data_IF_639071192100
#
_entry.id   IF_639071192100
#
_cell.length_a   1.000
_cell.length_b   1.000
_cell.length_c   1.000
_cell.angle_alpha   90.00
_cell.angle_beta   90.00
_cell.angle_gamma   90.00
#
_symmetry.space_group_name_H-M   'P 1'
#
loop_
_entity.id
_entity.type
_entity.pdbx_description
1 polymer ?
#
# COMPACT_ATOMS: atom_id res chain seq x y z
N UNK A 1 10.73 0.33 -22.62
CA UNK A 1 9.44 -0.28 -22.23
C UNK A 1 8.94 -1.52 -22.20
N UNK A 2 8.89 -2.28 -23.70
CA UNK A 2 8.07 -3.44 -23.88
C UNK A 2 8.78 -4.40 -23.12
N UNK A 3 10.41 -4.86 -22.87
CA UNK A 3 10.94 -5.87 -21.92
C UNK A 3 10.52 -5.96 -20.30
N UNK A 4 10.32 -4.14 -20.06
CA UNK A 4 10.06 -4.29 -18.45
C UNK A 4 8.47 -5.25 -18.10
N UNK A 5 7.69 -4.58 -19.22
CA UNK A 5 6.46 -5.11 -19.14
C UNK A 5 6.33 -6.85 -19.40
N UNK A 6 6.83 -7.06 -20.45
CA UNK A 6 6.76 -8.69 -20.19
C UNK A 6 7.63 -9.77 -18.77
N UNK A 7 8.20 -8.68 -18.20
CA UNK A 7 9.29 -9.22 -17.06
C UNK A 7 7.97 -9.12 -16.36
N UNK A 8 7.60 -7.63 -16.08
CA UNK A 8 6.46 -7.99 -14.83
C UNK A 8 5.28 -9.08 -14.90
N UNK A 9 4.93 -8.76 -16.06
CA UNK A 9 3.51 -10.14 -16.42
C UNK A 9 4.14 -10.94 -15.87
N UNK A 10 5.35 -11.45 -16.18
CA UNK A 10 6.18 -13.16 -15.57
C UNK A 10 6.55 -12.98 -14.64
N UNK A 11 6.81 -11.73 -13.69
CA UNK A 11 7.01 -12.29 -12.53
C UNK A 11 5.65 -11.95 -11.76
N UNK A 12 4.74 -11.30 -11.98
CA UNK A 12 3.19 -11.26 -11.70
C UNK A 12 2.96 -12.93 -11.44
N UNK A 13 2.70 -13.98 -12.51
CA UNK A 13 2.42 -14.80 -12.51
C UNK A 13 3.35 -15.94 -11.15
N UNK A 14 4.86 -15.36 -11.72
CA UNK A 14 5.35 -16.42 -10.73
C UNK A 14 5.09 -15.77 -9.26
N UNK A 15 4.90 -14.84 -9.00
CA UNK A 15 4.69 -14.22 -7.37
C UNK A 15 3.45 -15.02 -6.82
N UNK A 16 2.55 -15.18 -7.54
CA UNK A 16 1.43 -15.99 -7.09
C UNK A 16 1.78 -17.43 -6.57
N UNK A 17 3.02 -17.61 -6.61
CA UNK A 17 3.36 -19.50 -6.20
C UNK A 17 4.26 -19.46 -4.75
N UNK A 18 4.17 -18.18 -4.10
CA UNK A 18 4.94 -17.54 -3.04
C UNK A 18 4.00 -17.84 -1.78
N UNK A 19 4.62 -18.86 -0.84
CA UNK A 19 3.91 -17.84 0.62
C UNK A 19 4.80 -17.14 0.97
N UNK A 20 4.64 -16.06 2.03
CA UNK A 20 5.13 -14.84 2.67
C UNK A 20 5.10 -14.60 3.67
N UNK A 21 5.60 -13.73 4.40
CA UNK A 21 5.02 -13.16 5.44
C UNK A 21 5.18 -11.71 5.14
N UNK A 22 3.57 -10.80 5.95
CA UNK A 22 3.87 -9.60 5.21
C UNK A 22 4.07 -8.36 6.80
N UNK A 23 4.26 -7.25 6.75
CA UNK A 23 4.30 -6.80 8.15
C UNK A 23 3.92 -5.44 7.74
N UNK A 24 2.97 -4.92 8.62
CA UNK A 24 2.53 -3.28 8.62
C UNK A 24 2.15 -2.96 9.42
N UNK A 25 3.19 -2.13 9.12
CA UNK A 25 2.94 -0.63 9.97
C UNK A 25 2.22 0.67 10.08
N UNK A 26 1.15 1.42 10.69
CA UNK A 26 0.14 2.07 10.41
C UNK A 26 0.44 3.39 11.77
N UNK A 27 0.65 4.60 11.57
CA UNK A 27 0.05 5.31 12.02
C UNK A 27 -0.59 6.59 12.08
N UNK A 28 -0.79 7.40 12.75
CA UNK A 28 -1.76 8.62 12.77
C UNK A 28 -1.06 9.71 13.82
N UNK A 29 -0.57 10.50 13.00
CA UNK A 29 -0.15 11.69 13.81
C UNK A 29 -1.50 13.17 13.61
N UNK A 30 -1.50 13.82 14.92
CA UNK A 30 -1.87 14.88 14.93
C UNK A 30 -1.17 16.01 14.72
N UNK A 31 -1.31 16.61 13.50
CA UNK A 31 -0.01 17.47 12.69
C UNK A 31 0.95 18.33 13.62
N UNK A 32 2.14 18.37 13.75
CA UNK A 32 3.26 19.42 14.32
C UNK A 32 3.09 19.06 15.49
N UNK A 33 2.41 17.56 15.55
CA UNK A 33 2.04 17.50 17.48
C UNK A 33 2.66 16.11 18.39
N UNK A 34 1.45 15.44 18.05
CA UNK A 34 1.84 13.93 18.73
C UNK A 34 1.61 12.61 18.23
N UNK A 35 1.71 11.63 17.77
CA UNK A 35 1.49 10.35 17.33
C UNK A 35 -0.03 9.95 18.22
N UNK A 36 -1.25 9.90 17.32
CA UNK A 36 -2.53 9.58 18.03
C UNK A 36 -2.86 8.01 18.45
N UNK A 37 -2.50 7.37 17.42
CA UNK A 37 -2.60 5.74 17.09
C UNK A 37 -1.71 5.18 16.42
N UNK A 38 -0.76 4.25 16.74
CA UNK A 38 -0.01 3.36 16.00
C UNK A 38 -0.66 1.78 15.96
N UNK A 39 -0.48 1.33 15.23
CA UNK A 39 -0.86 -0.45 15.30
C UNK A 39 0.36 -1.07 14.18
N UNK A 40 0.33 -2.08 14.85
CA UNK A 40 1.71 -3.09 13.73
C UNK A 40 1.02 -4.64 13.49
N UNK A 41 0.59 -5.27 12.30
CA UNK A 41 0.23 -6.45 12.30
C UNK A 41 0.98 -7.45 11.12
N UNK A 42 1.06 -8.58 11.54
CA UNK A 42 1.44 -9.58 10.96
C UNK A 42 0.44 -10.82 10.36
N UNK A 43 1.01 -10.41 8.79
CA UNK A 43 0.18 -11.80 8.06
C UNK A 43 1.02 -12.58 7.67
N UNK A 44 0.80 -14.10 7.86
CA UNK A 44 1.12 -15.41 6.55
C UNK A 44 0.40 -14.99 5.65
N UNK A 45 0.72 -14.90 4.28
CA UNK A 45 0.05 -14.56 2.63
C UNK A 45 0.40 -16.03 2.29
N UNK A 46 -0.94 -16.56 1.98
CA UNK A 46 -0.63 -18.07 1.07
C UNK A 46 -1.99 -17.55 -0.17
N UNK A 47 -1.09 -17.93 -1.59
CA UNK A 47 -1.74 -17.49 -2.93
C UNK A 47 -2.74 -18.86 -2.33
N UNK A 48 -3.91 -18.61 -3.31
CA UNK A 48 -4.99 -19.62 -3.87
C UNK A 48 -5.26 -19.74 -5.52
N UNK A 49 -5.99 -20.62 -5.92
CA UNK A 49 -6.16 -19.79 -7.16
C UNK A 49 -6.90 -19.21 -7.71
N UNK A 50 -7.65 -18.28 -6.98
CA UNK A 50 -8.49 -16.98 -7.14
C UNK A 50 -8.00 -15.69 -6.92
N UNK A 51 -6.75 -15.97 -5.73
CA UNK A 51 -6.19 -15.03 -4.90
C UNK A 51 -5.02 -15.09 -4.22
N UNK A 52 -5.41 -14.23 -2.97
CA UNK A 52 -4.58 -14.37 -2.36
C UNK A 52 -4.82 -14.77 -0.73
N UNK A 53 -4.87 -15.26 0.42
CA UNK A 53 -5.32 -15.63 1.62
C UNK A 53 -4.42 -14.98 2.74
N UNK A 54 -4.74 -13.81 3.22
CA UNK A 54 -3.99 -13.09 4.09
C UNK A 54 -4.44 -13.99 6.01
N UNK A 55 -3.55 -14.51 6.64
CA UNK A 55 -3.86 -14.64 7.60
C UNK A 55 -3.13 -13.84 8.47
N UNK A 56 -3.80 -13.03 9.98
CA UNK A 56 -3.40 -12.18 10.71
C UNK A 56 -2.71 -12.94 11.98
N UNK A 57 -1.82 -12.85 12.19
CA UNK A 57 -0.98 -13.59 13.26
C UNK A 57 -0.60 -12.82 14.81
N UNK A 58 -0.57 -11.37 14.75
CA UNK A 58 -0.51 -10.62 15.41
C UNK A 58 -1.00 -9.54 15.16
N UNK A 59 -1.82 -8.95 15.97
CA UNK A 59 -2.14 -7.26 15.98
C UNK A 59 -1.67 -6.54 17.70
N UNK A 60 -0.88 -5.68 17.41
CA UNK A 60 -0.21 -4.46 18.44
C UNK A 60 -0.54 -3.42 17.98
N UNK A 61 -0.46 -2.24 19.14
CA UNK A 61 0.11 -1.46 19.27
C UNK A 61 -0.13 -0.10 20.61
N UNK A 62 -0.67 0.66 20.06
CA UNK A 62 -0.52 2.17 21.33
C UNK A 62 -1.48 3.32 20.62
N UNK A 63 -2.16 3.86 21.65
CA UNK A 63 -3.06 5.14 21.76
C UNK A 63 -2.91 6.26 22.19
N UNK A 64 -2.97 7.58 22.23
CA UNK A 64 -2.62 8.63 23.09
C UNK A 64 -4.42 8.82 23.83
N UNK A 65 -4.17 8.42 25.18
CA UNK A 65 -5.56 8.51 26.20
C UNK A 65 -4.86 9.57 27.47
N UNK A 66 -5.74 10.48 27.04
CA UNK A 66 -5.84 11.65 27.78
C UNK A 66 -4.66 12.68 27.71
N UNK A 67 -3.31 11.57 28.26
CA UNK A 67 -1.92 12.24 28.87
C UNK A 67 -1.07 11.34 28.71
N UNK A 68 -1.39 9.92 28.34
CA UNK A 68 -0.33 8.87 28.31
C UNK A 68 -0.63 8.15 27.02
N UNK A 69 0.09 7.68 26.70
CA UNK A 69 0.29 6.15 25.81
C UNK A 69 -0.19 4.73 26.25
N UNK A 70 -1.28 4.00 25.93
CA UNK A 70 -1.47 2.74 26.13
C UNK A 70 -1.72 2.13 25.32
N UNK A 71 -0.61 1.02 25.77
CA UNK A 71 -0.56 -0.39 24.83
C UNK A 71 -1.72 -1.33 24.93
N UNK A 72 -2.00 -1.99 23.74
CA UNK A 72 -3.15 -2.66 23.34
C UNK A 72 -2.46 -4.05 22.36
N UNK A 73 -3.06 -4.93 22.78
CA UNK A 73 -3.43 -6.19 21.98
C UNK A 73 -4.56 -6.41 21.33
N UNK A 74 -4.49 -6.63 20.11
CA UNK A 74 -6.05 -6.69 19.21
C UNK A 74 -6.26 -8.37 19.49
N UNK A 75 -7.71 -8.55 19.41
CA UNK A 75 -8.10 -9.83 18.89
C UNK A 75 -8.11 -10.68 18.24
N UNK A 76 -7.30 -11.39 17.47
CA UNK A 76 -7.18 -12.11 15.95
C UNK A 76 -8.25 -12.47 15.53
N UNK A 77 -9.42 -13.57 16.56
CA UNK A 77 -10.47 -13.80 16.33
C UNK A 77 -11.47 -12.96 15.96
N UNK A 78 -11.54 -12.01 16.36
CA UNK A 78 -12.62 -10.97 16.05
C UNK A 78 -12.31 -9.91 14.82
N UNK A 79 -10.70 -9.87 14.85
CA UNK A 79 -10.58 -9.41 13.72
C UNK A 79 -10.77 -9.41 12.43
N UNK A 80 -10.51 -11.27 12.37
CA UNK A 80 -10.67 -12.22 11.23
C UNK A 80 -12.02 -12.42 10.78
N UNK A 81 -13.29 -11.90 11.51
CA UNK A 81 -14.49 -11.97 11.34
C UNK A 81 -15.21 -10.96 10.99
N UNK A 82 -14.53 -9.55 10.98
CA UNK A 82 -15.38 -8.68 10.38
C UNK A 82 -15.11 -8.60 8.78
N UNK A 83 -16.17 -8.38 8.52
CA UNK A 83 -16.67 -8.21 6.57
C UNK A 83 -17.27 -6.74 6.75
N UNK A 84 -16.45 -6.58 5.41
CA UNK A 84 -16.97 -5.46 4.95
C UNK A 84 -18.23 -4.59 4.76
N UNK A 85 -19.38 -5.58 4.90
CA UNK A 85 -20.90 -4.80 5.34
C UNK A 85 -20.52 -4.53 7.14
N UNK A 86 -19.71 -5.03 8.05
CA UNK A 86 -20.08 -4.83 9.28
C UNK A 86 -19.04 -3.55 8.96
N UNK A 87 -18.21 -3.32 8.67
CA UNK A 87 -17.25 -2.14 8.38
C UNK A 87 -18.19 -0.43 7.67
N UNK A 88 -19.48 -0.79 6.86
CA UNK A 88 -19.95 0.13 6.06
C UNK A 88 -21.20 0.09 7.21
N UNK A 89 -21.89 -0.76 7.87
CA UNK A 89 -23.08 -0.48 8.57
C UNK A 89 -22.40 0.23 10.00
N UNK A 90 -21.65 -0.34 10.78
CA UNK A 90 -20.49 0.72 11.75
C UNK A 90 -20.69 2.17 11.61
N UNK A 91 -20.06 2.77 10.37
CA UNK A 91 -20.30 3.78 9.69
C UNK A 91 -21.06 4.77 9.34
N UNK A 92 -22.91 4.19 9.12
CA UNK A 92 -23.46 4.41 9.14
C UNK A 92 -24.39 4.70 9.99
N UNK A 93 -24.28 3.95 11.18
CA UNK A 93 -24.83 3.68 12.80
C UNK A 93 -24.62 4.69 14.18
N UNK A 94 -23.03 5.34 13.47
CA UNK A 94 -23.00 6.12 14.46
C UNK A 94 -22.20 7.16 14.27
N UNK A 95 -23.50 8.52 14.08
CA UNK A 95 -23.54 9.59 14.10
C UNK A 95 -23.88 10.30 15.61
N UNK A 96 -22.62 10.00 16.71
CA UNK A 96 -22.23 11.36 17.67
C UNK A 96 -21.45 11.44 17.50
N UNK A 97 -20.23 12.69 17.46
CA UNK A 97 -19.22 13.15 17.41
C UNK A 97 -17.99 11.96 18.18
N UNK A 98 -17.14 11.29 17.76
CA UNK A 98 -16.30 10.28 18.19
C UNK A 98 -15.34 10.45 19.05
N UNK A 99 -15.67 9.71 20.14
CA UNK A 99 -14.40 10.12 21.21
C UNK A 99 -12.95 10.35 20.44
N UNK A 100 -11.79 10.66 20.32
CA UNK A 100 -10.86 10.83 19.64
C UNK A 100 -9.98 9.58 19.15
N UNK A 101 -10.35 8.82 19.84
CA UNK A 101 -9.43 7.72 20.04
C UNK A 101 -10.15 6.75 18.91
N UNK A 102 -11.18 6.29 19.03
CA UNK A 102 -12.00 5.73 18.18
C UNK A 102 -12.24 6.08 16.64
N UNK A 103 -11.85 7.55 16.35
CA UNK A 103 -11.62 7.84 14.96
C UNK A 103 -10.22 7.37 14.15
N UNK A 104 -9.38 7.19 15.30
CA UNK A 104 -8.41 7.15 14.68
C UNK A 104 -7.66 5.43 14.68
N UNK A 105 -8.77 4.39 15.72
CA UNK A 105 -9.11 2.98 15.72
C UNK A 105 -9.51 3.12 13.89
N UNK A 106 -10.65 3.05 14.03
CA UNK A 106 -11.50 2.79 12.49
C UNK A 106 -11.02 3.69 11.36
N UNK A 107 -10.34 4.68 11.48
CA UNK A 107 -9.50 4.79 10.35
C UNK A 107 -8.13 4.13 9.72
N UNK A 108 -6.96 3.37 11.46
CA UNK A 108 -6.59 2.56 10.74
C UNK A 108 -6.68 1.12 10.39
N UNK A 109 -7.62 1.07 10.76
CA UNK A 109 -8.28 -0.27 10.10
C UNK A 109 -8.82 -0.61 9.05
N UNK A 110 -9.46 0.90 8.60
CA UNK A 110 -9.88 0.98 7.26
C UNK A 110 -8.48 0.83 6.01
N UNK A 111 -7.64 1.70 6.64
CA UNK A 111 -6.55 1.66 5.73
C UNK A 111 -5.97 0.33 5.54
N UNK A 112 -5.52 -0.86 6.52
CA UNK A 112 -5.15 -1.81 6.64
C UNK A 112 -6.40 -2.67 6.15
N UNK A 113 -7.47 -2.70 6.41
CA UNK A 113 -8.50 -3.41 5.03
C UNK A 113 -8.21 -3.31 3.70
N UNK A 114 -7.88 -2.01 3.48
CA UNK A 114 -7.94 -1.50 1.69
C UNK A 114 -6.36 -2.08 1.33
N UNK A 115 -5.60 -2.10 1.89
CA UNK A 115 -4.32 -2.67 1.94
C UNK A 115 -3.98 -4.38 1.75
N UNK A 116 -4.97 -4.54 2.71
CA UNK A 116 -4.82 -6.45 2.16
C UNK A 116 -6.61 -6.96 1.29
N UNK A 117 -6.88 -5.88 0.31
CA UNK A 117 -7.81 -6.57 -0.59
C UNK A 117 -6.95 -7.65 -1.29
N UNK A 118 -7.87 -8.74 -1.44
CA UNK A 118 -8.04 -9.86 -1.80
C UNK A 118 -7.73 -9.90 -3.42
N UNK A 119 -7.76 -8.35 -4.05
CA UNK A 119 -7.62 -8.29 -5.63
C UNK A 119 -6.74 -7.84 -6.24
N UNK A 120 -5.61 -7.50 -5.03
CA UNK A 120 -4.05 -7.09 -5.23
C UNK A 120 -3.56 -8.45 -5.30
N UNK A 121 -3.39 -9.39 -6.38
CA UNK A 121 -2.82 -10.43 -6.32
C UNK A 121 -1.02 -10.68 -5.91
N UNK A 122 -0.48 -9.46 -5.79
CA UNK A 122 0.60 -9.43 -5.12
C UNK A 122 0.62 -8.63 -3.96
N UNK A 123 -0.06 -8.32 -3.27
CA UNK A 123 -0.83 -7.87 -2.09
C UNK A 123 -0.60 -6.49 -2.29
N UNK A 124 -0.33 -5.64 -2.93
CA UNK A 124 -0.20 -4.04 -3.60
C UNK A 124 -1.40 -3.91 -4.59
N UNK A 125 -1.74 -2.79 -4.68
CA UNK A 125 -2.87 -2.25 -5.57
C UNK A 125 -2.27 -2.18 -7.20
N UNK A 126 -2.71 -2.96 -7.53
CA UNK A 126 -2.29 -3.56 -8.50
C UNK A 126 -1.87 -2.25 -9.98
N UNK A 127 -3.09 -1.00 -9.46
CA UNK A 127 -3.19 0.28 -10.81
C UNK A 127 -2.32 1.34 -10.23
N UNK A 128 -1.51 0.90 -9.28
CA UNK A 128 -0.77 2.07 -8.74
C UNK A 128 1.03 2.23 -9.27
N UNK A 129 1.10 1.39 -10.30
CA UNK A 129 2.76 1.02 -10.97
C UNK A 129 2.13 0.36 -12.36
N UNK A 130 2.33 1.25 -13.37
CA UNK A 130 2.05 1.22 -14.98
C UNK A 130 3.16 0.44 -15.23
N UNK A 131 3.55 -0.78 -14.72
CA UNK A 131 4.82 -1.79 -15.23
C UNK A 131 4.08 -2.76 -16.08
N UNK A 132 3.36 -3.37 -15.82
CA UNK A 132 2.61 -4.27 -17.07
C UNK A 132 2.33 -4.30 -18.41
N UNK A 133 2.03 -4.75 -18.85
CA UNK A 133 2.01 -5.06 -20.52
C UNK A 133 0.56 -4.15 -20.86
N UNK A 134 -0.26 -4.47 -20.06
CA UNK A 134 -1.89 -3.74 -19.95
C UNK A 134 -1.57 -2.21 -19.15
N UNK A 135 -1.08 -2.13 -18.37
CA UNK A 135 -1.28 -0.90 -17.99
C UNK A 135 -0.38 0.14 -18.27
N UNK A 136 0.80 -0.17 -19.13
CA UNK A 136 1.65 0.30 -20.07
C UNK A 136 0.75 1.31 -20.88
N UNK A 137 -0.36 0.87 -21.62
CA UNK A 137 -1.01 1.17 -22.96
C UNK A 137 -1.11 2.87 -22.32
N UNK A 138 -1.49 2.85 -21.06
CA UNK A 138 -2.70 4.29 -20.82
C UNK A 138 -1.38 5.21 -20.01
N UNK A 139 0.02 4.99 -20.08
CA UNK A 139 1.04 5.91 -19.78
C UNK A 139 2.19 6.17 -21.11
N UNK A 140 2.65 7.38 -20.62
CA UNK A 140 3.80 8.08 -21.68
C UNK A 140 4.93 8.12 -20.89
N UNK A 141 6.35 7.32 -21.37
CA UNK A 141 6.82 7.23 -20.49
C UNK A 141 8.67 7.94 -20.93
N UNK A 142 9.48 8.46 -20.44
CA UNK A 142 10.21 9.17 -20.09
C UNK A 142 11.77 8.73 -19.90
N UNK A 143 12.48 8.42 -20.28
CA UNK A 143 14.01 8.27 -20.10
C UNK A 143 14.87 9.07 -19.19
N UNK A 144 15.17 9.63 -18.42
CA UNK A 144 16.08 10.45 -17.47
C UNK A 144 17.14 10.69 -17.46
N UNK A 145 17.42 9.32 -17.79
CA UNK A 145 19.26 9.00 -17.39
C UNK A 145 19.39 7.30 -16.96
N UNK A 146 20.62 7.41 -16.78
CA UNK A 146 21.14 6.37 -16.04
C UNK A 146 21.79 6.04 -14.43
N UNK A 147 21.99 6.01 -13.77
CA UNK A 147 22.15 5.86 -12.20
C UNK A 147 22.85 4.44 -11.65
N UNK A 148 23.66 4.77 -10.67
CA UNK A 148 23.94 3.66 -9.73
C UNK A 148 22.96 3.44 -8.57
N UNK A 149 22.14 2.75 -8.17
CA UNK A 149 21.51 2.61 -7.10
C UNK A 149 21.39 0.87 -6.45
N UNK A 150 21.52 1.09 -5.44
CA UNK A 150 22.27 -0.04 -4.40
C UNK A 150 23.52 -1.13 -5.11
N UNK A 151 24.31 -0.24 -5.77
CA UNK A 151 25.04 -0.86 -6.60
C UNK A 151 24.82 -1.46 -7.93
N UNK A 152 23.60 -1.57 -8.45
CA UNK A 152 23.18 -1.91 -9.64
C UNK A 152 23.16 -0.52 -10.88
N UNK A 153 23.63 -1.19 -11.95
CA UNK A 153 23.15 0.13 -13.07
C UNK A 153 21.80 0.63 -13.38
N UNK A 154 21.03 1.70 -13.53
CA UNK A 154 19.28 1.18 -13.61
C UNK A 154 19.23 2.52 -14.71
N UNK A 155 18.38 2.15 -15.50
CA UNK A 155 17.46 3.14 -16.11
C UNK A 155 16.76 4.26 -15.38
N UNK A 156 17.24 5.65 -14.97
CA UNK A 156 16.13 6.40 -14.20
C UNK A 156 14.72 6.81 -15.48
N UNK A 157 13.61 6.54 -15.04
CA UNK A 157 12.45 6.62 -16.18
C UNK A 157 11.66 7.23 -15.47
N UNK A 158 10.68 8.09 -15.88
CA UNK A 158 9.53 9.12 -15.47
C UNK A 158 7.99 8.59 -16.65
N UNK A 159 6.97 8.31 -15.69
CA UNK A 159 5.81 7.83 -16.07
C UNK A 159 4.54 8.65 -15.83
N UNK A 160 3.80 8.91 -16.36
CA UNK A 160 2.92 10.21 -16.88
C UNK A 160 1.48 9.44 -17.31
N UNK A 161 0.39 9.49 -16.88
CA UNK A 161 -0.70 9.05 -17.51
C UNK A 161 -1.01 10.03 -19.14
N UNK A 162 -1.46 9.52 -20.03
CA UNK A 162 -2.10 10.01 -21.49
C UNK A 162 -2.96 10.92 -21.11
N UNK A 163 -4.15 10.26 -20.56
CA UNK A 163 -5.34 11.17 -19.99
C UNK A 163 -5.18 11.85 -18.36
N UNK A 164 -4.64 12.93 -18.89
CA UNK A 164 -4.81 13.77 -17.90
C UNK A 164 -5.76 14.29 -17.26
N UNK A 165 -6.81 14.06 -17.65
CA UNK A 165 -8.53 14.79 -16.82
C UNK A 165 -8.54 13.71 -15.87
N UNK A 166 -8.20 12.74 -15.82
CA UNK A 166 -8.56 11.93 -14.68
C UNK A 166 -7.49 11.33 -13.32
N UNK A 167 -8.14 11.53 -12.64
CA UNK A 167 -6.87 11.27 -10.73
C UNK A 167 -6.39 9.70 -11.18
N UNK A 168 -5.41 10.12 -11.71
CA UNK A 168 -4.37 8.41 -11.36
C UNK A 168 -3.01 9.45 -11.17
N UNK A 169 -1.99 8.06 -10.97
CA UNK A 169 -0.61 8.24 -10.67
C UNK A 169 0.55 8.35 -12.01
N UNK A 170 1.25 9.31 -11.68
CA UNK A 170 2.39 9.53 -12.33
C UNK A 170 3.65 9.41 -11.28
N UNK A 171 4.77 9.38 -11.95
CA UNK A 171 6.00 8.98 -10.97
C UNK A 171 7.40 8.90 -11.89
N UNK A 172 7.96 7.92 -11.01
CA UNK A 172 9.57 7.77 -11.34
C UNK A 172 9.72 6.34 -11.13
N UNK A 173 10.02 5.34 -11.95
CA UNK A 173 10.89 4.36 -11.80
C UNK A 173 12.02 3.82 -12.13
N UNK A 174 12.81 3.05 -11.50
CA UNK A 174 13.96 2.60 -11.54
C UNK A 174 14.37 1.14 -11.82
N UNK A 175 15.10 1.06 -13.13
CA UNK A 175 14.63 -0.08 -13.79
C UNK A 175 16.66 -0.64 -14.15
N UNK A 176 16.44 -1.95 -13.42
CA UNK A 176 17.68 -2.83 -13.52
C UNK A 176 18.38 -2.45 -15.27
N UNK A 177 19.24 -2.29 -15.11
CA UNK A 177 19.60 -2.02 -16.88
C UNK A 177 20.27 -3.60 -17.34
N UNK A 178 20.31 -4.80 -16.55
CA UNK A 178 20.84 -5.84 -17.21
C UNK A 178 19.60 -6.44 -16.82
N UNK A 179 18.68 -6.45 -15.71
CA UNK A 179 17.49 -7.74 -16.18
C UNK A 179 16.05 -7.26 -16.51
N UNK A 180 16.41 -5.90 -16.56
CA UNK A 180 14.62 -4.89 -17.09
C UNK A 180 13.43 -5.00 -16.36
N UNK A 181 14.36 -5.33 -14.80
CA UNK A 181 12.59 -5.45 -13.66
C UNK A 181 13.40 -4.14 -13.02
N UNK A 182 11.85 -3.91 -12.03
CA UNK A 182 11.87 -2.62 -11.34
C UNK A 182 13.28 -2.65 -10.11
N UNK A 183 13.49 -1.88 -10.02
CA UNK A 183 14.16 -1.84 -8.42
C UNK A 183 13.70 -1.09 -7.29
N UNK A 184 13.18 0.18 -7.66
CA UNK A 184 12.33 1.40 -6.97
C UNK A 184 11.37 1.67 -7.86
N UNK A 185 10.04 2.09 -7.22
CA UNK A 185 9.10 3.00 -8.13
C UNK A 185 8.66 3.92 -6.97
N UNK A 186 8.46 4.83 -7.24
CA UNK A 186 8.17 5.64 -6.73
C UNK A 186 6.42 6.66 -7.60
N UNK A 187 5.43 6.78 -6.60
CA UNK A 187 4.25 7.43 -7.61
C UNK A 187 3.77 8.30 -6.63
N UNK A 188 2.84 8.73 -7.22
CA UNK A 188 2.24 10.45 -6.69
C UNK A 188 1.13 10.25 -7.74
N UNK A 189 -0.22 10.98 -6.82
CA UNK A 189 -1.11 10.99 -7.68
C UNK A 189 -1.20 12.32 -8.30
N UNK A 190 -1.42 12.18 -9.89
CA UNK A 190 -0.95 13.20 -10.95
C UNK A 190 -2.05 14.36 -10.73
N UNK A 191 -2.73 14.74 -10.40
CA UNK A 191 -3.98 15.65 -10.40
C UNK A 191 -4.42 15.56 -9.39
N UNK A 192 -4.64 16.49 -8.28
CA UNK A 192 -5.76 17.01 -7.02
C UNK A 192 -7.24 16.66 -7.29
N UNK A 193 -7.63 15.97 -6.33
CA UNK A 193 -9.09 15.70 -6.10
C UNK A 193 -9.93 16.42 -6.77
N UNK A 194 -10.99 17.08 -7.46
CA UNK A 194 -11.93 17.57 -7.88
C UNK A 194 -11.91 18.54 -6.99
N UNK A 195 -11.98 20.30 -6.89
CA UNK A 195 -12.37 20.88 -6.04
C UNK A 195 -13.43 20.51 -5.22
N UNK A 196 -14.67 19.94 -5.71
CA UNK A 196 -16.18 19.84 -5.36
C UNK A 196 -15.74 18.62 -4.18
N UNK A 197 -15.03 17.52 -4.63
CA UNK A 197 -14.56 16.79 -4.03
C UNK A 197 -13.84 16.98 -2.19
N UNK A 198 -12.96 17.79 -2.75
CA UNK A 198 -12.29 18.88 -1.88
C UNK A 198 -12.93 19.41 -0.28
N UNK A 199 -13.32 20.17 -1.14
CA UNK A 199 -14.58 21.34 -0.26
C UNK A 199 -15.66 20.59 0.36
N UNK A 200 -15.96 19.54 0.06
CA UNK A 200 -16.99 18.84 0.53
C UNK A 200 -16.64 17.30 1.70
N UNK A 201 -15.74 16.61 1.61
CA UNK A 201 -15.45 15.69 2.48
C UNK A 201 -14.09 15.46 2.60
N UNK A 202 -13.25 15.70 1.80
CA UNK A 202 -11.56 14.71 1.76
C UNK A 202 -10.63 15.31 0.88
N UNK A 203 -9.22 15.80 1.81
CA UNK A 203 -8.29 16.00 0.74
C UNK A 203 -7.02 15.25 0.88
N UNK A 204 -6.22 14.88 0.32
CA UNK A 204 -5.07 14.04 0.42
C UNK A 204 -3.58 14.73 -0.24
N UNK A 205 -3.55 16.13 0.24
CA UNK A 205 -2.51 16.51 -0.08
C UNK A 205 -0.88 15.52 0.00
N UNK A 206 -0.43 15.35 -0.83
CA UNK A 206 0.78 14.94 -0.98
C UNK A 206 0.67 13.15 -1.28
N UNK A 207 -0.18 12.73 -1.44
CA UNK A 207 -1.02 11.16 -1.64
C UNK A 207 0.61 10.53 -2.67
N UNK A 208 1.24 9.83 -2.08
CA UNK A 208 2.11 9.09 -3.07
C UNK A 208 2.48 7.48 -2.41
N UNK A 209 2.94 6.40 -3.26
CA UNK A 209 4.06 5.70 -2.87
C UNK A 209 5.02 5.29 -2.99
N UNK A 210 5.92 4.52 -2.36
CA UNK A 210 7.20 3.77 -2.66
C UNK A 210 7.54 2.70 -2.34
N UNK A 211 7.61 1.82 -3.30
CA UNK A 211 7.89 0.57 -3.43
C UNK A 211 9.76 -0.03 -3.84
N UNK A 212 10.25 -0.73 -2.93
CA UNK A 212 11.66 -1.01 -3.39
C UNK A 212 11.22 -2.50 -3.89
N UNK A 213 12.19 -3.02 -4.57
CA UNK A 213 11.99 -4.25 -5.43
C UNK A 213 12.84 -5.62 -4.93
N UNK A 214 12.91 -6.41 -4.62
CA UNK A 214 14.10 -7.40 -4.02
C UNK A 214 14.00 -8.46 -5.05
N UNK A 215 15.52 -8.56 -5.43
CA UNK A 215 15.09 -9.82 -5.99
C UNK A 215 16.08 -11.34 -5.11
N UNK A 216 14.86 -12.42 -5.32
CA UNK A 216 14.83 -13.79 -4.31
C UNK A 216 15.80 -14.36 -5.48
N UNK A 217 16.90 -15.65 -4.16
CA UNK A 217 17.82 -16.20 -4.66
C UNK A 217 17.69 -16.89 -6.20
N UNK A 218 16.53 -17.58 -6.48
CA UNK A 218 15.70 -17.96 -7.44
C UNK A 218 15.83 -17.44 -8.83
N UNK A 219 15.59 -15.77 -8.36
CA UNK A 219 15.78 -14.58 -9.60
C UNK A 219 14.55 -13.89 -9.47
N UNK A 220 13.45 -14.69 -8.67
CA UNK A 220 11.99 -14.01 -8.93
C UNK A 220 12.55 -12.21 -8.27
N UNK A 221 11.85 -11.23 -9.00
CA UNK A 221 11.92 -10.12 -8.54
C UNK A 221 10.59 -9.85 -7.42
N UNK A 222 10.63 -9.52 -6.42
CA UNK A 222 9.37 -9.17 -5.44
C UNK A 222 8.86 -7.90 -4.97
N UNK A 223 8.13 -7.52 -4.37
CA UNK A 223 7.72 -6.05 -4.18
C UNK A 223 7.84 -6.02 -2.83
N UNK A 224 9.11 -5.61 -1.80
CA UNK A 224 9.82 -6.21 -0.75
C UNK A 224 9.15 -5.26 0.45
N UNK A 225 9.29 -4.04 0.20
CA UNK A 225 8.72 -2.75 0.70
C UNK A 225 7.98 -1.62 0.11
N UNK A 226 7.00 -1.58 0.94
CA UNK A 226 5.67 -0.53 0.65
C UNK A 226 5.97 0.44 1.64
N UNK A 227 6.20 1.80 0.90
CA UNK A 227 5.58 2.88 2.31
C UNK A 227 4.58 3.74 1.85
N UNK A 228 4.04 4.80 2.33
CA UNK A 228 3.65 5.70 1.72
C UNK A 228 3.20 7.33 3.60
N UNK A 229 3.06 8.22 3.16
CA UNK A 229 2.94 8.52 3.69
C UNK A 229 1.97 10.20 3.66
N UNK A 230 1.09 10.57 3.80
CA UNK A 230 0.54 11.25 3.08
C UNK A 230 -0.71 12.45 5.05
N UNK A 231 -0.89 13.63 4.25
CA UNK A 231 -2.19 14.51 5.16
C UNK A 231 -3.13 13.85 4.94
N UNK A 232 -4.15 13.19 5.86
CA UNK A 232 -5.34 13.22 5.73
C UNK A 232 -6.41 14.26 6.36
N UNK A 233 -7.67 15.00 5.37
CA UNK A 233 -7.92 16.42 6.06
C UNK A 233 -9.72 15.57 5.37
N UNK A 234 -10.38 16.42 6.69
CA UNK A 234 -11.54 15.66 6.05
C UNK A 234 -12.71 16.61 7.08
N UNK A 235 -14.25 16.70 6.57
CA UNK A 235 -15.01 17.17 7.04
C UNK A 235 -15.54 19.11 6.98
N UNK A 236 -16.36 19.64 8.13
CA UNK A 236 -16.54 20.84 7.27
C UNK A 236 -15.00 21.51 8.28
N UNK A 237 -14.57 22.43 7.99
CA UNK A 237 -13.22 23.36 7.73
C UNK A 237 -12.31 22.26 8.19
N UNK A 238 -12.34 20.94 7.81
CA UNK A 238 -11.25 20.23 7.78
C UNK A 238 -10.78 20.02 9.49
N UNK A 239 -11.73 20.22 10.10
CA UNK A 239 -11.60 19.47 11.81
C UNK A 239 -11.07 18.24 12.16
N UNK A 240 -11.17 17.46 11.13
CA UNK A 240 -9.92 16.39 11.39
C UNK A 240 -9.07 16.52 10.12
N UNK A 241 -8.11 16.09 10.71
CA UNK A 241 -6.23 15.94 10.32
C UNK A 241 -5.44 15.58 10.96
N UNK A 242 -5.03 14.69 10.13
CA UNK A 242 -3.82 13.62 10.72
C UNK A 242 -2.85 13.74 9.50
N UNK A 243 -1.50 13.52 9.82
CA UNK A 243 -0.85 12.79 8.76
C UNK A 243 -0.38 11.19 9.52
N UNK A 244 -0.76 10.73 8.12
CA UNK A 244 -0.41 9.11 8.28
C UNK A 244 0.70 9.10 7.56
N UNK A 245 1.48 7.73 8.17
CA UNK A 245 2.35 7.06 7.84
C UNK A 245 1.84 5.48 7.56
N UNK A 246 2.44 4.82 6.59
CA UNK A 246 2.26 3.45 6.43
C UNK A 246 3.29 2.53 6.19
N UNK A 247 3.83 1.97 6.35
CA UNK A 247 4.93 0.85 5.93
C UNK A 247 4.75 -0.55 5.87
N UNK A 248 4.88 -1.36 4.48
CA UNK A 248 4.43 -2.73 4.72
C UNK A 248 6.14 -3.31 4.20
N UNK A 249 6.50 -4.69 4.76
CA UNK A 249 7.28 -5.24 4.65
C UNK A 249 6.86 -7.08 4.08
N UNK A 250 7.51 -7.16 2.91
CA UNK A 250 7.46 -8.78 2.70
C UNK A 250 8.71 -9.41 2.96
N UNK A 251 8.29 -10.51 3.66
CA UNK A 251 9.98 -11.31 3.93
C UNK A 251 9.26 -13.10 4.27
N UNK A 252 10.28 -13.56 3.93
CA UNK A 252 10.16 -15.30 4.20
C UNK A 252 9.50 -16.39 3.45
N UNK A 253 10.22 -15.45 2.09
CA UNK A 253 9.56 -15.95 1.30
C UNK A 253 9.69 -17.41 0.48
N UNK A 254 8.91 -18.73 0.54
CA UNK A 254 8.97 -19.87 0.09
C UNK A 254 7.99 -20.48 -1.00
N UNK A 255 8.47 -20.97 -2.19
CA UNK A 255 7.51 -21.63 -2.37
C UNK A 255 6.91 -22.95 -2.29
N UNK A 256 5.90 -23.29 -1.98
CA UNK A 256 5.44 -24.50 -1.31
C UNK A 256 5.78 -25.66 -2.46
N UNK A 257 6.58 -26.25 -1.77
CA UNK A 257 6.66 -27.65 -2.41
C UNK A 257 5.21 -28.64 -2.26
N UNK A 258 4.29 -28.32 -3.31
CA UNK A 258 3.23 -29.71 -3.09
C UNK A 258 3.66 -30.76 -3.48
N UNK A 259 4.61 -31.38 -2.73
CA UNK A 259 3.74 -32.93 -3.35
C UNK A 259 3.08 -33.60 -3.53
N UNK A 260 2.83 -33.63 -5.14
CA UNK A 260 1.95 -34.44 -6.03
C UNK A 260 1.49 -35.81 -5.22
N UNK A 261 0.62 -36.12 -4.27
CA UNK A 261 0.63 -37.38 -4.25
C UNK A 261 -0.46 -38.06 -4.95
#
# INVERSE_FOLDING_TARGET
>A
MARVAANQDRSEALREEYVYKQHIHIATHKPKTRMMREETADYDVVPLPDGIKKQLKSLTGRYWNKDKYVDFQGDIALEGSRTEEDLIHNLRKHQPLPEAGRTDADLIHNLRSNLLNDKSKDGLARDLFPLTSEEQKNYEFKLLGQEVEEGRNVYHIAFAPKNEEEPTWAGEAFIDAAEFQPVRVFTKMSRRLPLMVRTMWFDLPGFGFNVVYKRLDDGVWFPSIFGTEFQLQFGPLFFFNRDISISLENSGFEHPHVEAK
#
